data_IF_682840431707
#
_entry.id   IF_682840431707
#
_cell.length_a   1.000
_cell.length_b   1.000
_cell.length_c   1.000
_cell.angle_alpha   90.00
_cell.angle_beta   90.00
_cell.angle_gamma   90.00
#
_symmetry.space_group_name_H-M   'P 1'
#
loop_
_entity.id
_entity.type
_entity.pdbx_description
1 polymer ?
#
# COMPACT_ATOMS: atom_id res chain seq x y z
N UNK A 1 14.35 -8.67 -20.87
CA UNK A 1 14.88 -9.17 -19.76
C UNK A 1 15.82 -8.31 -18.74
N UNK A 2 15.31 -8.65 -17.25
CA UNK A 2 15.84 -7.92 -16.09
C UNK A 2 17.58 -8.40 -15.30
N UNK A 3 18.20 -7.30 -15.40
CA UNK A 3 19.63 -7.65 -14.87
C UNK A 3 19.81 -7.49 -13.60
N UNK A 4 20.13 -8.66 -12.63
CA UNK A 4 20.35 -8.44 -10.88
C UNK A 4 21.65 -8.28 -10.84
N UNK A 5 22.77 -8.53 -11.53
CA UNK A 5 24.51 -8.00 -11.58
C UNK A 5 24.83 -7.79 -12.64
N UNK A 6 26.09 -7.05 -12.87
CA UNK A 6 26.88 -6.54 -13.98
C UNK A 6 27.67 -7.41 -13.62
N UNK A 7 27.96 -8.36 -13.14
CA UNK A 7 29.11 -9.56 -12.59
C UNK A 7 28.19 -10.52 -12.40
N UNK A 8 28.97 -12.01 -13.39
CA UNK A 8 28.71 -13.12 -13.21
C UNK A 8 28.76 -13.81 -11.69
N UNK A 9 27.18 -14.16 -11.18
CA UNK A 9 27.41 -14.52 -9.51
C UNK A 9 25.72 -15.30 -9.38
N UNK A 10 26.12 -16.33 -8.81
CA UNK A 10 24.95 -17.01 -8.34
C UNK A 10 23.56 -16.36 -7.63
N UNK A 11 22.25 -16.76 -7.94
CA UNK A 11 21.56 -16.10 -7.00
C UNK A 11 20.88 -16.73 -6.28
N UNK A 12 21.86 -17.04 -5.21
CA UNK A 12 22.09 -18.06 -3.75
C UNK A 12 21.30 -16.91 -2.64
N UNK A 13 21.04 -17.82 -1.57
CA UNK A 13 21.16 -17.40 -0.49
C UNK A 13 22.00 -16.38 0.54
N UNK A 14 23.42 -16.30 0.06
CA UNK A 14 24.24 -15.34 -0.08
C UNK A 14 23.89 -13.75 -0.84
N UNK A 15 24.00 -14.32 -1.85
CA UNK A 15 23.46 -13.10 -2.47
C UNK A 15 22.23 -12.29 -1.78
N UNK A 16 21.13 -13.21 -1.92
CA UNK A 16 19.57 -12.57 -1.62
C UNK A 16 20.09 -12.10 -0.14
N UNK A 17 20.78 -12.49 0.89
CA UNK A 17 21.34 -12.26 2.12
C UNK A 17 21.89 -10.46 2.02
N UNK A 18 23.11 -10.61 1.25
CA UNK A 18 23.11 -9.26 1.08
C UNK A 18 22.70 -7.69 0.27
N UNK A 19 21.66 -8.58 -0.61
CA UNK A 19 21.18 -7.23 -1.19
C UNK A 19 19.93 -6.61 -0.31
N UNK A 20 18.55 -7.64 0.39
CA UNK A 20 18.10 -8.00 1.60
C UNK A 20 18.47 -6.96 2.58
N UNK A 21 19.81 -6.88 3.47
CA UNK A 21 20.35 -6.12 3.99
C UNK A 21 21.04 -5.30 3.54
N UNK A 22 21.38 -4.78 2.45
CA UNK A 22 21.79 -3.25 1.56
C UNK A 22 20.38 -2.46 1.96
N UNK A 23 19.18 -3.28 1.42
CA UNK A 23 18.16 -2.45 1.54
C UNK A 23 17.86 -1.99 2.75
N UNK A 24 17.67 -2.78 3.67
CA UNK A 24 17.44 -2.54 4.84
C UNK A 24 18.60 -1.63 5.80
N UNK A 25 19.45 -1.55 5.81
CA UNK A 25 20.45 -0.79 5.94
C UNK A 25 20.75 1.03 4.99
N UNK A 26 19.88 0.72 3.72
CA UNK A 26 19.50 2.10 3.20
C UNK A 26 18.44 2.60 4.50
N UNK A 27 17.74 2.02 4.37
CA UNK A 27 16.68 2.82 5.08
C UNK A 27 16.26 2.75 6.05
N UNK A 28 16.94 2.44 7.12
CA UNK A 28 17.71 2.78 8.75
C UNK A 28 18.46 4.21 8.29
N UNK A 29 19.36 4.00 7.42
CA UNK A 29 20.26 5.48 7.90
C UNK A 29 19.55 6.56 7.18
N UNK A 30 17.99 5.74 6.23
CA UNK A 30 17.15 7.53 6.08
C UNK A 30 16.33 7.90 6.98
N UNK A 31 16.10 7.64 7.97
CA UNK A 31 15.58 7.47 9.21
C UNK A 31 14.03 6.64 9.10
N UNK A 32 13.85 5.62 8.52
CA UNK A 32 12.65 4.76 7.97
C UNK A 32 12.27 3.72 8.80
N UNK A 33 11.24 3.76 9.52
CA UNK A 33 11.12 2.63 10.50
C UNK A 33 11.07 1.05 9.59
N UNK A 34 12.02 0.27 10.20
CA UNK A 34 11.66 -1.02 9.10
C UNK A 34 10.55 -1.64 9.63
N UNK A 35 10.08 -1.33 10.34
CA UNK A 35 8.83 -2.05 11.15
C UNK A 35 7.54 -1.94 10.22
N UNK A 36 7.39 -1.01 9.81
CA UNK A 36 6.84 -0.34 8.93
C UNK A 36 6.84 0.42 7.65
N UNK A 37 7.26 -0.56 7.03
CA UNK A 37 8.01 0.13 5.23
C UNK A 37 8.27 -0.88 4.21
N UNK A 38 8.30 -0.59 3.26
CA UNK A 38 8.82 -1.13 2.12
C UNK A 38 10.30 -1.51 2.19
N UNK A 39 10.83 -2.79 2.80
CA UNK A 39 11.67 -2.99 2.95
C UNK A 39 12.57 -3.69 1.40
N UNK A 40 12.07 -3.91 0.74
CA UNK A 40 12.32 -3.94 -1.06
C UNK A 40 11.52 -3.49 -1.98
N UNK A 41 12.26 -2.82 -2.30
CA UNK A 41 11.70 -1.55 -3.94
C UNK A 41 12.07 -2.44 -4.92
N UNK A 42 12.19 -3.49 -5.44
CA UNK A 42 12.21 -4.16 -7.12
C UNK A 42 13.82 -3.44 -7.61
N UNK A 43 14.17 -3.22 -8.55
CA UNK A 43 15.22 -2.36 -9.38
C UNK A 43 16.40 -1.53 -8.60
N UNK A 44 15.20 -0.56 -7.23
CA UNK A 44 15.50 0.22 -6.62
C UNK A 44 16.60 -0.22 -5.64
N UNK A 45 16.47 -1.30 -4.99
CA UNK A 45 17.26 -2.07 -3.99
C UNK A 45 18.51 -3.46 -4.88
N UNK A 46 18.17 -3.52 -6.52
CA UNK A 46 18.87 -4.42 -7.24
C UNK A 46 18.55 -5.81 -7.18
N UNK A 47 17.02 -5.84 -6.98
CA UNK A 47 16.07 -7.10 -6.58
C UNK A 47 15.41 -6.75 -7.57
N UNK A 48 15.62 -6.62 -8.80
CA UNK A 48 14.53 -6.49 -9.81
C UNK A 48 13.23 -8.03 -9.74
N UNK A 49 11.95 -7.03 -9.82
CA UNK A 49 11.05 -7.55 -9.82
C UNK A 49 10.48 -8.76 -8.18
N UNK A 50 11.14 -8.37 -6.93
CA UNK A 50 10.93 -8.36 -5.61
C UNK A 50 10.07 -6.89 -4.69
N UNK A 51 9.34 -7.03 -4.30
CA UNK A 51 8.67 -6.20 -3.10
C UNK A 51 8.38 -6.65 -1.98
N UNK A 52 9.21 -6.47 -1.20
CA UNK A 52 9.08 -6.40 0.73
C UNK A 52 8.10 -5.22 0.91
N UNK A 53 6.97 -5.50 1.66
CA UNK A 53 6.46 -4.83 2.40
C UNK A 53 6.86 -5.07 4.21
N UNK A 54 6.67 -4.58 4.96
CA UNK A 54 6.96 -4.75 6.60
C UNK A 54 5.93 -4.32 7.21
N UNK A 55 5.06 -5.02 8.20
CA UNK A 55 3.77 -5.19 8.70
C UNK A 55 3.89 -5.63 10.37
N UNK A 56 5.19 -4.91 10.88
CA UNK A 56 5.56 -4.87 12.48
C UNK A 56 5.51 -6.49 12.25
N UNK A 57 5.59 -7.40 12.65
CA UNK A 57 5.54 -8.89 12.73
C UNK A 57 5.59 -9.94 11.12
N UNK A 58 4.68 -9.30 10.30
CA UNK A 58 4.39 -9.67 8.91
C UNK A 58 5.30 -9.66 7.66
N UNK A 59 5.99 -10.23 6.82
CA UNK A 59 6.21 -9.45 5.72
C UNK A 59 5.58 -10.37 4.49
N UNK A 60 4.39 -9.18 3.72
CA UNK A 60 4.50 -9.65 2.47
C UNK A 60 4.97 -9.03 1.28
N UNK A 61 5.44 -10.66 0.82
CA UNK A 61 6.52 -10.39 -0.40
C UNK A 61 5.68 -10.39 -1.58
N UNK A 62 5.87 -9.73 -2.89
CA UNK A 62 5.70 -9.81 -3.96
C UNK A 62 6.94 -10.65 -5.09
N UNK A 63 6.64 -11.52 -6.08
CA UNK A 63 7.38 -12.30 -7.04
C UNK A 63 7.19 -11.78 -8.30
N UNK A 64 7.74 -10.74 -8.65
CA UNK A 64 6.73 -10.56 -10.60
C UNK A 64 7.95 -11.38 -11.56
N UNK A 65 8.81 -12.33 -11.33
CA UNK A 65 9.57 -12.43 -12.51
C UNK A 65 9.46 -13.96 -12.40
N UNK A 66 9.56 -14.76 -13.47
CA UNK A 66 10.26 -16.25 -13.43
C UNK A 66 11.67 -16.62 -12.61
N UNK A 67 12.62 -15.44 -13.07
CA UNK A 67 14.12 -15.73 -12.21
C UNK A 67 13.39 -15.98 -10.80
N UNK A 68 12.71 -15.02 -9.72
CA UNK A 68 12.35 -15.30 -8.52
C UNK A 68 11.84 -16.35 -8.00
N UNK A 69 10.83 -16.69 -9.10
CA UNK A 69 9.69 -17.37 -8.46
C UNK A 69 10.70 -18.86 -8.45
N UNK A 70 11.58 -19.23 -9.53
CA UNK A 70 12.86 -20.24 -8.91
C UNK A 70 13.45 -20.46 -8.14
N UNK A 71 13.19 -19.03 -7.30
CA UNK A 71 14.40 -18.79 -6.20
C UNK A 71 13.53 -18.58 -4.85
N UNK A 72 12.23 -19.04 -4.75
CA UNK A 72 11.11 -18.57 -3.53
C UNK A 72 11.96 -18.94 -2.37
N UNK A 73 12.66 -20.59 -2.12
CA UNK A 73 13.27 -20.88 -0.97
C UNK A 73 14.39 -20.05 -0.45
N UNK A 74 15.24 -19.86 -1.34
CA UNK A 74 16.53 -18.77 -0.64
C UNK A 74 16.15 -17.09 -0.83
N UNK A 75 15.14 -16.97 -1.11
CA UNK A 75 14.80 -15.35 -0.93
C UNK A 75 14.11 -15.88 0.45
N UNK A 76 12.62 -16.51 0.67
CA UNK A 76 12.39 -16.14 1.53
C UNK A 76 13.59 -16.97 3.33
N UNK A 77 14.30 -18.14 2.89
CA UNK A 77 15.26 -18.21 3.97
C UNK A 77 16.01 -17.35 4.29
N UNK A 78 16.50 -16.23 3.35
CA UNK A 78 16.84 -14.89 3.70
C UNK A 78 16.29 -13.90 4.20
N UNK A 79 15.04 -13.68 3.98
CA UNK A 79 14.25 -12.67 4.53
C UNK A 79 13.87 -13.39 6.34
N UNK A 80 13.42 -14.46 6.65
CA UNK A 80 13.22 -15.22 8.03
C UNK A 80 14.71 -15.31 8.46
N UNK A 81 15.77 -15.06 7.60
CA UNK A 81 17.57 -15.15 8.62
C UNK A 81 17.37 -13.69 9.31
N UNK A 82 17.25 -12.32 8.20
CA UNK A 82 17.63 -11.34 8.55
C UNK A 82 16.44 -10.81 9.13
N UNK A 83 15.12 -10.83 9.21
CA UNK A 83 14.14 -9.75 9.68
C UNK A 83 13.56 -10.77 10.81
N UNK A 84 13.78 -12.02 10.62
CA UNK A 84 12.75 -12.97 11.48
C UNK A 84 11.38 -12.77 12.05
N UNK A 85 10.54 -12.47 11.13
CA UNK A 85 9.35 -12.47 11.11
C UNK A 85 8.39 -13.53 11.67
N UNK A 86 7.38 -13.34 12.55
CA UNK A 86 6.56 -13.78 12.60
C UNK A 86 5.75 -14.96 11.39
N UNK A 87 5.63 -14.18 10.45
CA UNK A 87 5.16 -14.72 9.07
C UNK A 87 5.77 -14.19 7.78
N UNK A 88 5.53 -14.76 6.55
CA UNK A 88 6.06 -14.16 5.22
C UNK A 88 5.16 -14.83 4.35
N UNK A 89 3.86 -13.92 3.59
CA UNK A 89 2.96 -13.69 2.75
C UNK A 89 3.35 -13.79 1.86
N UNK A 90 3.48 -14.94 0.57
CA UNK A 90 4.09 -14.65 -0.85
C UNK A 90 2.39 -13.99 -1.43
N UNK A 91 1.96 -12.86 -1.80
CA UNK A 91 1.50 -12.28 -2.94
C UNK A 91 1.83 -11.95 -4.14
N UNK A 92 1.91 -13.51 -4.92
CA UNK A 92 1.94 -13.45 -6.43
C UNK A 92 0.98 -13.56 -7.77
N UNK A 93 0.04 -12.56 -7.10
CA UNK A 93 -1.38 -12.26 -7.53
C UNK A 93 -1.20 -11.25 -8.50
N UNK A 94 -0.27 -10.50 -8.46
CA UNK A 94 0.30 -8.90 -9.72
C UNK A 94 -0.09 -9.48 -10.91
N UNK A 95 -0.81 -8.63 -11.98
CA UNK A 95 -1.08 -8.72 -13.48
C UNK A 95 0.12 -9.04 -14.18
N UNK A 96 1.29 -8.31 -13.79
CA UNK A 96 2.07 -9.00 -14.23
C UNK A 96 2.85 -10.25 -14.74
N UNK A 97 2.62 -10.81 -13.50
CA UNK A 97 3.02 -12.35 -13.79
C UNK A 97 2.68 -13.19 -14.95
N UNK A 98 1.63 -12.42 -15.42
CA UNK A 98 0.86 -13.27 -16.50
C UNK A 98 1.60 -13.00 -17.69
N UNK A 99 2.28 -12.24 -17.81
CA UNK A 99 3.49 -11.85 -18.80
C UNK A 99 4.84 -12.75 -19.50
N UNK A 100 5.22 -12.83 -17.85
CA UNK A 100 6.03 -14.54 -17.56
C UNK A 100 5.86 -15.53 -17.16
N UNK A 101 4.71 -15.71 -17.90
CA UNK A 101 4.21 -17.29 -18.07
C UNK A 101 3.88 -17.51 -16.28
N UNK A 102 3.69 -16.92 -15.35
CA UNK A 102 3.63 -17.37 -14.75
C UNK A 102 2.15 -17.38 -13.66
N UNK A 103 1.65 -18.45 -12.33
CA UNK A 103 0.41 -18.25 -11.74
C UNK A 103 0.10 -17.13 -11.13
N UNK A 104 -1.15 -17.10 -10.91
CA UNK A 104 -1.57 -15.77 -9.64
C UNK A 104 -1.64 -16.58 -8.62
N UNK A 105 -0.90 -16.48 -7.46
CA UNK A 105 -1.66 -17.30 -6.51
C UNK A 105 -0.73 -16.39 -4.96
N UNK A 106 -1.30 -17.22 -3.87
CA UNK A 106 -1.14 -16.40 -2.74
C UNK A 106 -1.07 -17.49 -1.31
N UNK A 107 0.01 -17.53 -0.61
CA UNK A 107 0.25 -18.47 0.46
C UNK A 107 1.37 -17.90 1.27
N UNK A 108 1.39 -18.36 2.41
CA UNK A 108 1.88 -18.22 3.70
C UNK A 108 3.14 -19.21 3.66
N UNK A 109 3.70 -18.50 3.89
CA UNK A 109 5.63 -19.80 4.20
C UNK A 109 5.20 -20.71 5.26
N UNK A 110 4.47 -20.75 6.33
CA UNK A 110 3.86 -21.70 6.72
C UNK A 110 3.15 -22.82 6.44
N UNK A 111 2.30 -22.45 5.84
CA UNK A 111 1.18 -22.84 5.16
C UNK A 111 -0.09 -22.83 5.77
N UNK A 112 -0.11 -21.84 6.89
CA UNK A 112 -1.25 -21.49 7.97
C UNK A 112 -1.86 -20.13 6.87
N UNK A 113 -3.25 -20.26 7.16
CA UNK A 113 -4.31 -18.94 7.11
C UNK A 113 -3.52 -17.75 7.52
N UNK A 114 -3.47 -16.39 7.03
CA UNK A 114 -3.09 -15.46 7.79
C UNK A 114 -4.35 -14.88 8.06
N UNK A 115 -5.07 -14.67 9.27
CA UNK A 115 -6.39 -13.89 9.78
C UNK A 115 -6.59 -12.77 9.72
N UNK A 116 -7.05 -12.03 9.02
CA UNK A 116 -7.20 -10.62 9.26
C UNK A 116 -7.23 -9.87 10.88
N UNK A 117 -6.53 -8.69 11.25
CA UNK A 117 -6.28 -8.59 12.46
C UNK A 117 -6.08 -6.91 12.59
N UNK A 118 -6.46 -6.38 13.71
CA UNK A 118 -5.95 -5.01 13.64
C UNK A 118 -4.55 -4.38 13.96
N UNK A 119 -3.85 -3.98 12.90
CA UNK A 119 -2.57 -3.36 13.24
C UNK A 119 -2.30 -2.20 13.38
N UNK A 120 -1.62 -1.72 14.24
CA UNK A 120 -1.12 -0.22 14.35
C UNK A 120 0.07 -0.03 13.76
N UNK A 121 -0.59 1.77 13.27
CA UNK A 121 0.25 2.05 11.91
C UNK A 121 0.18 3.52 12.32
N UNK A 122 1.11 4.32 12.48
CA UNK A 122 1.59 5.82 12.88
C UNK A 122 0.18 5.80 13.60
N UNK A 123 0.04 5.23 14.93
CA UNK A 123 -0.90 5.65 15.96
C UNK A 123 -2.38 5.56 15.80
N UNK A 124 -2.45 5.01 14.85
CA UNK A 124 -3.87 4.36 14.36
C UNK A 124 -4.16 2.73 14.11
N UNK A 125 -5.30 2.22 14.65
CA UNK A 125 -5.12 0.81 13.96
C UNK A 125 -6.65 0.72 13.30
N UNK A 126 -5.68 -0.23 12.11
CA UNK A 126 -6.47 -0.81 11.09
C UNK A 126 -6.56 -1.59 10.64
N UNK A 127 -7.82 -2.56 10.64
CA UNK A 127 -8.14 -3.85 9.88
C UNK A 127 -7.62 -3.90 8.91
N UNK A 128 -6.64 -5.00 8.72
CA UNK A 128 -6.11 -5.30 7.51
C UNK A 128 -6.35 -6.83 7.38
N UNK A 129 -6.25 -7.16 5.83
CA UNK A 129 -6.45 -8.55 5.76
C UNK A 129 -5.12 -8.32 4.78
N UNK A 130 -3.68 -9.16 5.06
CA UNK A 130 -2.43 -8.87 3.94
C UNK A 130 -2.95 -10.05 3.12
N UNK A 131 -3.19 -11.22 3.48
CA UNK A 131 -3.36 -12.13 2.47
C UNK A 131 -4.81 -12.15 1.33
N UNK A 132 -5.75 -11.86 2.02
CA UNK A 132 -6.55 -11.93 1.23
C UNK A 132 -7.39 -10.29 0.31
N UNK A 133 -6.56 -9.21 1.00
CA UNK A 133 -7.31 -8.03 0.75
C UNK A 133 -6.29 -7.32 -0.19
N UNK A 134 -6.91 -6.24 -0.68
CA UNK A 134 -6.21 -5.57 -2.30
C UNK A 134 -5.08 -5.35 -1.89
N UNK A 135 -3.91 -5.30 -3.02
CA UNK A 135 -2.58 -4.94 -2.94
C UNK A 135 -1.84 -5.64 -1.74
N UNK A 136 -1.11 -5.03 -1.21
CA UNK A 136 -0.30 -5.31 0.03
C UNK A 136 -1.13 -5.20 1.37
N UNK A 137 -2.46 -4.45 1.23
CA UNK A 137 -3.44 -4.24 2.71
C UNK A 137 -3.07 -2.98 2.86
N UNK A 138 -2.16 -2.37 2.89
CA UNK A 138 -2.05 -0.89 3.16
C UNK A 138 -1.32 0.12 2.40
N UNK A 139 -0.97 1.28 1.91
CA UNK A 139 -0.23 1.94 1.22
C UNK A 139 0.97 2.60 1.99
N UNK A 140 1.91 1.79 2.68
CA UNK A 140 3.08 1.90 3.25
C UNK A 140 3.97 3.45 2.60
N UNK A 141 4.19 3.69 1.52
CA UNK A 141 4.71 4.80 0.93
C UNK A 141 3.74 6.10 1.48
N UNK A 142 2.74 5.53 1.38
CA UNK A 142 1.73 7.12 1.87
C UNK A 142 2.04 7.79 3.38
N UNK A 143 2.45 6.89 4.21
CA UNK A 143 2.55 7.17 5.79
C UNK A 143 2.83 8.77 5.90
N UNK A 144 4.37 9.34 5.05
CA UNK A 144 4.61 10.55 5.54
C UNK A 144 3.71 10.95 4.98
N UNK A 145 3.58 11.60 3.96
CA UNK A 145 1.84 12.37 3.07
C UNK A 145 0.36 12.29 3.99
N UNK A 146 0.29 11.27 4.85
CA UNK A 146 -0.72 11.29 5.87
C UNK A 146 -0.59 12.53 6.70
N UNK A 147 0.79 12.28 7.33
CA UNK A 147 1.21 12.55 8.47
C UNK A 147 1.08 14.44 8.00
N UNK A 148 1.94 15.02 6.87
CA UNK A 148 1.75 16.23 5.94
C UNK A 148 1.01 17.41 5.65
N UNK A 149 -0.26 16.00 5.39
CA UNK A 149 -1.55 16.88 4.92
C UNK A 149 -2.08 17.51 6.03
N UNK A 150 -2.50 16.08 7.12
CA UNK A 150 -2.65 16.70 8.49
C UNK A 150 -2.41 17.99 9.20
N UNK A 151 -1.60 18.39 8.94
CA UNK A 151 -0.93 20.26 9.43
C UNK A 151 -1.93 21.14 9.11
N UNK A 152 -2.43 20.82 7.62
CA UNK A 152 -3.39 22.01 7.05
C UNK A 152 -4.68 21.35 7.71
N UNK A 153 -5.32 20.62 8.29
CA UNK A 153 -6.73 20.08 8.36
C UNK A 153 -7.28 20.53 9.52
N UNK A 154 -6.47 21.28 10.79
CA UNK A 154 -6.97 21.85 11.88
C UNK A 154 -8.42 23.07 11.62
N UNK A 155 -9.31 22.70 12.22
CA UNK A 155 -10.64 23.35 11.70
C UNK A 155 -11.55 23.51 10.29
N UNK A 156 -10.35 22.87 9.80
CA UNK A 156 -11.28 22.78 8.39
C UNK A 156 -12.26 21.37 7.73
N UNK A 157 -12.77 22.26 6.91
CA UNK A 157 -13.73 21.09 6.11
C UNK A 157 -12.61 20.29 5.17
N UNK A 158 -12.62 18.93 5.43
CA UNK A 158 -11.90 18.12 4.48
C UNK A 158 -12.64 17.55 3.45
N UNK A 159 -12.55 16.64 2.54
CA UNK A 159 -12.46 16.23 1.36
C UNK A 159 -11.49 14.91 1.56
N UNK A 160 -11.49 13.65 1.42
CA UNK A 160 -10.66 12.83 1.04
C UNK A 160 -10.97 11.83 -0.09
N UNK A 161 -10.82 12.54 -1.51
CA UNK A 161 -11.72 12.07 -2.63
C UNK A 161 -10.59 10.73 -3.05
N UNK A 162 -11.19 9.09 -3.49
CA UNK A 162 -10.41 8.24 -3.11
C UNK A 162 -9.38 7.77 -1.82
N UNK A 163 -10.20 8.16 -0.85
CA UNK A 163 -10.29 7.41 0.14
C UNK A 163 -9.68 6.10 0.30
N UNK A 164 -10.05 5.28 -0.25
CA UNK A 164 -9.50 3.78 0.38
C UNK A 164 -9.85 3.62 1.34
N UNK A 165 -9.25 3.18 2.78
CA UNK A 165 -9.32 2.75 3.99
C UNK A 165 -9.86 4.04 5.03
N UNK A 166 -9.39 4.78 4.26
CA UNK A 166 -9.17 6.00 5.10
C UNK A 166 -8.13 7.04 5.62
N UNK A 167 -7.30 6.37 5.40
CA UNK A 167 -5.90 6.98 6.23
C UNK A 167 -5.97 8.57 6.23
N UNK A 168 -5.65 9.11 5.38
CA UNK A 168 -5.87 10.05 4.97
C UNK A 168 -7.12 10.94 6.10
N UNK A 169 -8.17 10.97 5.97
CA UNK A 169 -9.72 11.03 6.43
C UNK A 169 -9.28 10.94 8.14
N UNK A 170 -8.48 9.77 8.41
CA UNK A 170 -8.43 9.41 9.99
C UNK A 170 -7.42 10.28 9.96
N UNK A 171 -6.05 10.98 10.11
CA UNK A 171 -5.03 11.91 9.91
C UNK A 171 -5.74 12.92 10.27
N UNK A 172 -6.54 13.44 9.01
CA UNK A 172 -7.49 14.67 9.60
C UNK A 172 -8.31 15.11 10.30
N UNK A 173 -8.95 13.88 10.61
CA UNK A 173 -9.85 14.26 11.75
C UNK A 173 -9.02 14.33 13.16
N UNK A 174 -8.05 13.39 13.31
CA UNK A 174 -7.55 13.02 14.53
C UNK A 174 -6.46 14.93 14.67
N UNK A 175 -6.51 15.48 13.47
CA UNK A 175 -5.87 17.06 13.52
C UNK A 175 -6.64 17.81 13.75
N UNK A 176 -7.84 17.57 14.12
CA UNK A 176 -9.08 18.77 14.76
C UNK A 176 -9.95 19.22 13.35
N UNK A 177 -9.82 18.32 11.95
CA UNK A 177 -10.57 18.60 11.38
C UNK A 177 -12.11 18.95 11.99
N UNK A 178 -12.83 20.41 11.40
CA UNK A 178 -14.24 20.24 11.81
C UNK A 178 -14.84 19.96 10.92
N UNK A 179 -14.79 19.45 10.17
CA UNK A 179 -15.65 17.87 9.15
C UNK A 179 -14.69 17.17 8.13
N UNK A 180 -14.76 15.98 8.04
CA UNK A 180 -13.83 14.91 6.97
C UNK A 180 -15.21 14.41 6.75
N UNK A 181 -15.10 14.23 5.25
CA UNK A 181 -15.98 13.46 4.15
C UNK A 181 -15.03 12.49 3.56
N UNK A 182 -14.34 11.46 3.51
CA UNK A 182 -14.13 10.37 2.34
C UNK A 182 -15.08 9.84 1.56
N UNK A 183 -14.22 9.75 0.21
CA UNK A 183 -15.20 9.32 -1.04
C UNK A 183 -14.20 8.11 -1.76
N UNK A 184 -14.84 6.85 -1.57
CA UNK A 184 -14.28 6.03 -2.55
C UNK A 184 -15.70 5.16 -3.25
N UNK A 185 -15.16 4.89 -4.41
CA UNK A 185 -16.30 3.78 -5.30
C UNK A 185 -16.21 2.27 -4.55
N UNK A 186 -15.47 1.52 -3.83
CA UNK A 186 -15.55 0.22 -3.85
C UNK A 186 -16.14 0.52 -2.07
N UNK A 187 -17.08 -0.56 -2.01
CA UNK A 187 -18.04 -0.59 -0.56
C UNK A 187 -17.22 -0.95 0.70
N UNK A 188 -16.39 -2.15 0.19
CA UNK A 188 -15.50 -2.94 1.08
C UNK A 188 -14.38 -1.38 1.34
N UNK A 189 -14.24 -1.02 0.45
CA UNK A 189 -13.03 0.12 1.30
C UNK A 189 -13.71 1.08 2.61
N UNK A 190 -15.03 1.25 1.72
CA UNK A 190 -15.38 2.13 2.85
C UNK A 190 -16.26 1.84 3.80
N UNK A 191 -16.54 0.27 4.28
CA UNK A 191 -16.20 -0.10 5.39
C UNK A 191 -15.62 -0.25 5.87
N UNK A 192 -14.26 -0.81 5.67
CA UNK A 192 -13.08 -0.46 6.66
C UNK A 192 -12.73 0.75 7.16
N UNK A 193 -12.89 1.93 6.11
CA UNK A 193 -12.63 2.99 6.30
C UNK A 193 -13.73 3.62 8.14
N UNK A 194 -14.36 3.33 7.72
CA UNK A 194 -15.95 3.50 9.11
C UNK A 194 -15.49 2.18 10.15
N UNK A 195 -15.03 1.42 9.86
CA UNK A 195 -14.81 0.28 11.10
C UNK A 195 -13.10 1.01 11.72
N UNK A 196 -12.54 1.55 11.06
CA UNK A 196 -11.28 2.13 11.30
C UNK A 196 -11.35 3.42 11.70
N UNK A 197 -12.18 3.99 11.44
CA UNK A 197 -12.16 5.26 12.44
C UNK A 197 -13.58 5.77 13.62
N UNK A 198 -14.16 4.24 13.65
CA UNK A 198 -14.66 4.11 14.86
C UNK A 198 -13.86 3.18 15.71
N UNK A 199 -12.83 2.57 15.50
CA UNK A 199 -11.96 1.93 16.26
C UNK A 199 -10.78 2.87 16.87
N UNK A 200 -10.73 4.12 16.25
CA UNK A 200 -9.73 5.04 16.65
C UNK A 200 -10.87 6.66 17.02
N UNK A 201 -11.57 6.08 17.18
CA UNK A 201 -12.61 7.50 18.03
C UNK A 201 -12.33 8.52 17.03
N UNK A 202 -12.38 8.39 16.00
CA UNK A 202 -12.15 10.08 15.18
C UNK A 202 -13.66 9.77 14.05
N UNK A 203 -13.98 11.39 14.05
CA UNK A 203 -15.25 11.68 13.43
C UNK A 203 -14.89 12.04 12.27
N UNK A 204 -15.64 10.72 11.37
CA UNK A 204 -15.45 10.89 10.04
C UNK A 204 -16.43 10.23 8.87
N UNK A 205 -17.02 10.77 8.25
CA UNK A 205 -17.95 10.53 7.46
C UNK A 205 -17.77 9.73 6.08
N UNK A 206 -18.43 8.47 5.88
CA UNK A 206 -17.79 8.21 4.30
C UNK A 206 -18.93 7.68 3.66
N UNK A 207 -18.79 7.62 2.27
CA UNK A 207 -19.54 7.68 1.04
C UNK A 207 -18.90 6.27 0.42
N UNK A 208 -19.89 5.28 -0.36
CA UNK A 208 -19.54 4.73 -1.30
C UNK A 208 -19.83 5.11 -2.36
N UNK A 209 -19.15 5.98 -3.41
CA UNK A 209 -19.57 6.69 -4.87
C UNK A 209 -18.72 6.99 -5.94
N UNK A 210 -19.09 6.96 -6.56
CA UNK A 210 -17.79 7.31 -7.75
C UNK A 210 -17.55 8.65 -7.91
N UNK A 211 -16.26 9.14 -7.60
CA UNK A 211 -15.77 10.34 -7.40
C UNK A 211 -16.24 11.20 -8.19
N UNK A 212 -16.18 11.21 -9.52
CA UNK A 212 -16.19 11.91 -10.45
C UNK A 212 -17.54 12.16 -10.76
N UNK A 213 -18.52 11.26 -10.08
CA UNK A 213 -20.37 11.42 -10.60
C UNK A 213 -20.33 12.60 -9.29
N UNK A 214 -20.14 11.98 -8.42
CA UNK A 214 -20.10 13.29 -7.00
C UNK A 214 -19.45 14.17 -7.68
N UNK A 215 -18.56 14.65 -7.96
CA UNK A 215 -17.94 16.21 -8.45
C UNK A 215 -18.89 16.71 -9.41
N UNK A 216 -19.45 15.85 -10.45
CA UNK A 216 -20.11 16.47 -11.61
C UNK A 216 -21.95 16.40 -11.04
N UNK A 217 -21.91 16.20 -9.56
CA UNK A 217 -23.59 16.40 -9.75
C UNK A 217 -24.35 17.51 -8.93
N UNK A 218 -25.09 18.37 -10.38
CA UNK A 218 -25.46 19.79 -10.29
C UNK A 218 -26.23 20.03 -8.82
N UNK A 219 -26.77 19.43 -7.86
CA UNK A 219 -27.33 19.50 -6.93
C UNK A 219 -26.16 20.11 -5.60
N UNK A 220 -25.12 19.36 -6.18
CA UNK A 220 -23.98 20.01 -5.19
C UNK A 220 -23.08 21.00 -5.33
N UNK A 221 -23.66 21.74 -6.41
CA UNK A 221 -22.47 23.42 -6.54
C UNK A 221 -23.39 24.35 -5.72
N UNK A 222 -24.52 23.72 -4.68
CA UNK A 222 -24.92 25.19 -3.63
C UNK A 222 -24.16 24.77 -1.95
N UNK A 223 -23.58 23.69 -2.72
CA UNK A 223 -22.75 22.96 -1.00
C UNK A 223 -21.84 23.45 -0.44
N UNK A 224 -21.45 24.01 0.96
CA UNK A 224 -20.09 24.58 1.45
C UNK A 224 -19.05 23.76 0.35
N UNK A 225 -18.58 25.07 0.19
CA UNK A 225 -16.98 24.59 0.24
C UNK A 225 -15.99 23.95 1.10
N UNK A 226 -15.13 23.05 0.29
CA UNK A 226 -14.31 22.34 1.14
C UNK A 226 -12.90 23.14 1.26
N UNK A 227 -12.30 23.06 2.37
CA UNK A 227 -10.93 24.23 2.67
C UNK A 227 -9.33 23.52 2.68
N UNK A 228 -9.75 21.97 2.61
CA UNK A 228 -8.93 21.07 2.02
C UNK A 228 -9.35 19.78 1.42
N UNK A 229 -8.88 19.80 -0.14
CA UNK A 229 -9.14 18.47 -0.82
C UNK A 229 -7.54 17.74 -0.53
N UNK A 230 -8.37 16.21 -0.44
CA UNK A 230 -6.91 15.17 -0.62
C UNK A 230 -7.72 14.77 -1.88
N UNK A 231 -6.45 14.70 -2.88
CA UNK A 231 -6.75 13.92 -4.21
C UNK A 231 -5.64 12.58 -4.38
N UNK A 232 -5.88 11.34 -4.12
CA UNK A 232 -4.99 10.50 -4.64
C UNK A 232 -5.45 9.63 -4.91
N UNK A 233 -5.83 9.63 -6.31
CA UNK A 233 -6.47 8.88 -7.22
C UNK A 233 -5.86 7.83 -8.05
N UNK A 234 -6.25 6.39 -8.29
CA UNK A 234 -5.78 5.57 -8.68
C UNK A 234 -4.90 5.60 -10.12
N UNK A 235 -4.02 4.98 -10.69
CA UNK A 235 -3.77 5.24 -12.13
C UNK A 235 -4.57 5.10 -13.20
N UNK A 236 -5.54 6.02 -13.87
CA UNK A 236 -6.14 5.90 -15.00
C UNK A 236 -5.62 5.12 -16.03
N UNK A 237 -4.54 5.65 -16.34
CA UNK A 237 -3.88 4.68 -17.39
C UNK A 237 -3.39 3.83 -17.64
N UNK A 238 -3.71 2.44 -17.47
CA UNK A 238 -3.80 1.45 -17.47
C UNK A 238 -2.84 0.58 -19.26
N UNK A 239 -2.94 1.51 -19.76
CA UNK A 239 -1.96 1.07 -21.47
C UNK A 239 -1.89 2.18 -21.85
N UNK A 240 -1.22 1.96 -23.08
CA UNK A 240 -0.77 3.54 -24.10
C UNK A 240 -1.88 3.95 -24.49
N UNK A 241 -3.10 2.80 -25.16
CA UNK A 241 -4.50 3.22 -25.88
C UNK A 241 -5.31 3.84 -24.76
N UNK A 242 -5.29 3.59 -23.14
CA UNK A 242 -5.82 4.27 -22.45
C UNK A 242 -5.78 5.79 -22.19
N UNK A 243 -4.60 6.46 -22.72
CA UNK A 243 -4.12 7.82 -22.17
C UNK A 243 -4.93 8.57 -22.73
N UNK A 244 -5.73 9.13 -23.72
CA UNK A 244 -6.30 10.26 -24.14
C UNK A 244 -7.40 9.80 -22.88
N UNK A 245 -7.95 9.13 -22.59
CA UNK A 245 -9.32 8.63 -21.51
C UNK A 245 -8.86 9.23 -20.02
N UNK A 246 -7.30 8.80 -19.99
CA UNK A 246 -6.74 9.20 -18.73
C UNK A 246 -6.58 10.42 -18.70
N UNK A 247 -5.90 11.60 -19.79
CA UNK A 247 -6.22 12.15 -19.45
C UNK A 247 -6.89 13.69 -19.26
N UNK A 248 -8.28 13.25 -19.96
CA UNK A 248 -9.68 13.23 -18.94
C UNK A 248 -9.88 13.69 -17.52
N UNK A 249 -9.59 12.66 -17.03
CA UNK A 249 -9.87 11.87 -15.77
C UNK A 249 -8.69 12.71 -14.38
N UNK A 250 -7.53 13.44 -15.32
CA UNK A 250 -7.16 14.03 -14.83
C UNK A 250 -7.12 15.55 -14.74
N UNK A 251 -7.57 16.54 -15.25
CA UNK A 251 -8.36 17.49 -15.67
C UNK A 251 -9.56 18.14 -14.53
#
# INVERSE_FOLDING_TARGET
ARRFSRRRQDLDLDFFTRRIRQAIDYRQRAGIDARLSRLVWSESDALPGVVVDQFGGTLVVQMQTLALERRTAELGDALAEIVKPEEIIFRNDAPIRRLEGLPSEVHTRSGRAWEPRWLRIDGFDYWLDLQGGQKTGFYLDQRPQHAAVAKYCAGARVLDAFCNQGAFALHAARAGAAEVLGLDSAEDAIAAARRNAERNEVKAEFAAVNVFDWFNDPLRGAEPKWDVIILDPPPFAKSRSALAGALRGYK
#
